data_IF_200561674557
#
_entry.id   IF_200561674557
#
_cell.length_a   1.000
_cell.length_b   1.000
_cell.length_c   1.000
_cell.angle_alpha   90.00
_cell.angle_beta   90.00
_cell.angle_gamma   90.00
#
_symmetry.space_group_name_H-M   'P 1'
#
loop_
_entity.id
_entity.type
_entity.pdbx_description
1 polymer ?
#
# COMPACT_ATOMS: atom_id res chain seq x y z
N UNK A 1 14.22 3.47 2.03
CA UNK A 1 14.51 2.90 0.77
C UNK A 1 13.45 2.68 0.07
N UNK A 2 13.09 2.88 -0.97
CA UNK A 2 11.82 3.28 -2.04
C UNK A 2 12.18 1.99 -3.00
N UNK A 3 11.13 1.21 -2.98
CA UNK A 3 11.35 0.47 -4.34
C UNK A 3 9.97 0.37 -5.41
N UNK A 4 10.20 0.49 -6.18
CA UNK A 4 8.80 0.33 -7.45
C UNK A 4 9.06 -0.89 -8.40
N UNK A 5 8.10 -1.67 -8.03
CA UNK A 5 7.30 -2.51 -8.77
C UNK A 5 6.72 -2.74 -10.49
N UNK A 6 7.28 -2.28 -11.01
CA UNK A 6 6.22 -1.91 -12.49
C UNK A 6 6.84 -2.79 -13.53
N UNK A 7 5.63 -3.11 -14.63
CA UNK A 7 5.65 -4.01 -15.50
C UNK A 7 4.55 -4.00 -16.37
N UNK A 8 4.18 -4.94 -17.48
CA UNK A 8 3.14 -5.03 -18.41
C UNK A 8 1.77 -6.35 -16.86
N UNK A 9 0.40 -5.81 -17.68
CA UNK A 9 -0.48 -6.99 -17.09
C UNK A 9 -0.21 -8.28 -16.81
N UNK A 10 -0.26 -9.45 -15.94
CA UNK A 10 0.01 -10.44 -15.48
C UNK A 10 1.26 -10.78 -15.86
N UNK A 11 2.47 -10.26 -15.67
CA UNK A 11 3.91 -10.21 -15.52
C UNK A 11 4.32 -10.69 -13.98
N UNK A 12 3.57 -10.90 -13.16
CA UNK A 12 3.82 -11.08 -11.83
C UNK A 12 4.25 -10.36 -10.48
N UNK A 13 3.55 -8.48 -10.90
CA UNK A 13 4.29 -7.50 -9.98
C UNK A 13 3.48 -7.72 -8.84
N UNK A 14 2.47 -7.96 -8.40
CA UNK A 14 1.92 -8.00 -7.09
C UNK A 14 1.96 -9.41 -6.43
N UNK A 15 2.90 -10.36 -6.76
CA UNK A 15 3.60 -11.37 -6.59
C UNK A 15 4.32 -11.13 -5.82
N UNK A 16 5.62 -10.59 -7.16
CA UNK A 16 6.74 -9.86 -6.55
C UNK A 16 6.78 -9.25 -5.70
N UNK A 17 5.92 -8.13 -5.63
CA UNK A 17 5.57 -7.00 -4.37
C UNK A 17 5.66 -7.38 -3.30
N UNK A 18 4.67 -8.46 -2.96
CA UNK A 18 4.15 -9.37 -1.54
C UNK A 18 5.47 -9.85 -1.14
N UNK A 19 6.44 -10.86 -2.16
CA UNK A 19 7.51 -11.57 -1.62
C UNK A 19 8.47 -10.67 -1.16
N UNK A 20 8.79 -9.50 -2.23
CA UNK A 20 9.51 -8.85 -1.16
C UNK A 20 9.47 -8.07 -0.36
N UNK A 21 7.93 -7.31 -0.04
CA UNK A 21 8.15 -6.93 1.44
C UNK A 21 8.28 -7.80 2.72
N UNK A 22 7.21 -8.64 2.31
CA UNK A 22 7.47 -9.73 3.42
C UNK A 22 8.97 -10.13 3.73
N UNK A 23 9.68 -10.83 2.63
CA UNK A 23 11.15 -10.72 3.01
C UNK A 23 11.77 -9.77 3.46
N UNK A 24 11.85 -8.47 3.20
CA UNK A 24 12.30 -7.41 3.87
C UNK A 24 11.91 -7.36 5.55
N UNK A 25 10.45 -7.18 5.40
CA UNK A 25 10.24 -7.25 6.84
C UNK A 25 10.58 -8.16 7.68
N UNK A 26 10.95 -9.55 7.28
CA UNK A 26 11.15 -10.60 7.96
C UNK A 26 12.44 -10.09 8.25
N UNK A 27 13.81 -9.82 7.46
CA UNK A 27 14.84 -9.24 7.92
C UNK A 27 15.03 -8.01 9.02
N UNK A 28 13.79 -7.96 9.51
CA UNK A 28 13.81 -6.68 10.73
C UNK A 28 14.15 -5.29 9.95
N UNK A 29 13.76 -5.14 8.84
CA UNK A 29 12.83 -3.75 8.09
C UNK A 29 11.48 -3.77 8.52
N UNK A 30 11.28 -2.21 8.62
CA UNK A 30 10.23 -1.46 8.98
C UNK A 30 9.39 -1.34 7.48
N UNK A 31 8.74 -2.41 7.13
CA UNK A 31 8.08 -1.91 5.24
C UNK A 31 6.81 -1.71 5.70
N UNK A 32 6.23 -0.80 4.88
CA UNK A 32 5.41 -0.23 4.45
C UNK A 32 4.91 -0.70 3.00
N UNK A 33 3.95 -1.78 2.42
CA UNK A 33 3.51 -1.82 1.07
C UNK A 33 2.47 -0.82 0.77
N UNK A 34 3.04 -0.12 -0.53
CA UNK A 34 2.06 0.93 -1.09
C UNK A 34 1.23 -0.11 -2.04
N UNK A 35 -0.16 0.06 -1.77
CA UNK A 35 -0.88 -0.65 -3.41
C UNK A 35 -1.31 0.43 -4.40
N UNK A 36 -1.03 0.73 -5.85
CA UNK A 36 -1.26 1.68 -6.76
C UNK A 36 -1.97 1.01 -7.48
N UNK A 37 -2.41 -0.26 -7.67
CA UNK A 37 -3.22 -1.15 -8.87
C UNK A 37 -4.47 -0.67 -8.25
N UNK A 38 -5.01 -0.35 -9.51
CA UNK A 38 -6.77 -0.26 -9.61
C UNK A 38 -7.54 -1.78 -9.13
N UNK A 39 -6.77 -2.85 -9.10
CA UNK A 39 -7.13 -4.00 -8.23
C UNK A 39 -6.52 -4.63 -7.15
N UNK A 40 -6.68 -4.00 -6.23
CA UNK A 40 -6.19 -4.16 -5.26
C UNK A 40 -5.85 -5.81 -4.44
N UNK A 41 -5.15 -6.04 -5.24
CA UNK A 41 -4.92 -7.74 -5.14
C UNK A 41 -3.38 -7.87 -4.20
N UNK A 42 -2.91 -6.29 -3.60
CA UNK A 42 -1.48 -6.92 -2.83
C UNK A 42 -2.35 -6.98 -1.63
N UNK A 43 -2.90 -6.71 -1.32
CA UNK A 43 -3.88 -6.78 0.19
C UNK A 43 -4.21 -8.17 0.63
N UNK A 44 -4.92 -8.91 -0.69
CA UNK A 44 -4.85 -10.48 -0.94
C UNK A 44 -3.45 -11.18 -0.67
N UNK A 45 -2.29 -10.45 -1.65
CA UNK A 45 -1.05 -11.75 -1.73
C UNK A 45 -0.56 -11.47 -0.80
N UNK A 46 -0.41 -10.21 0.04
CA UNK A 46 -0.17 -10.21 1.32
C UNK A 46 -0.85 -11.08 2.71
N UNK A 47 -1.79 -11.05 3.07
CA UNK A 47 -2.91 -11.90 3.96
C UNK A 47 -3.54 -11.20 4.40
N UNK A 48 -3.45 -10.20 4.28
CA UNK A 48 -4.51 -9.37 5.10
C UNK A 48 -6.39 -9.13 5.11
N UNK A 49 -6.01 -10.53 4.40
CA UNK A 49 -7.98 -11.06 4.51
C UNK A 49 -8.80 -9.81 3.24
N UNK A 50 -10.06 -10.98 2.97
CA UNK A 50 -10.81 -10.17 2.13
C UNK A 50 -11.40 -8.46 2.54
N UNK A 51 -11.70 -8.94 3.47
CA UNK A 51 -12.70 -7.81 4.62
C UNK A 51 -12.06 -6.59 4.23
N UNK A 52 -10.93 -6.76 5.03
CA UNK A 52 -10.04 -5.52 5.11
C UNK A 52 -9.33 -4.80 3.86
N UNK A 53 -9.28 -6.01 2.62
CA UNK A 53 -9.31 -5.74 1.47
C UNK A 53 -9.97 -4.86 1.13
N UNK A 54 -11.33 -5.27 1.27
CA UNK A 54 -12.56 -4.48 0.43
C UNK A 54 -12.78 -3.09 1.15
N UNK A 55 -12.44 -3.08 2.44
CA UNK A 55 -12.26 -1.98 3.13
C UNK A 55 -11.39 -0.69 2.56
N UNK A 56 -10.10 -1.03 2.20
CA UNK A 56 -9.35 -0.30 1.96
C UNK A 56 -9.76 -0.11 0.29
N UNK A 57 -9.97 -0.48 -0.45
CA UNK A 57 -10.56 -0.45 -1.96
C UNK A 57 -11.92 0.85 -1.64
N UNK A 58 -12.67 0.72 -0.61
CA UNK A 58 -13.63 1.54 -0.27
C UNK A 58 -13.48 2.80 -0.08
N UNK A 59 -12.56 2.94 1.02
CA UNK A 59 -11.55 4.19 1.23
C UNK A 59 -10.89 4.94 0.67
N UNK A 60 -10.55 4.36 -0.70
CA UNK A 60 -9.38 4.56 -1.73
C UNK A 60 -10.22 5.22 -2.54
N UNK A 61 -12.04 4.67 -2.56
CA UNK A 61 -12.92 5.36 -3.73
C UNK A 61 -13.69 6.93 -3.14
N UNK A 62 -13.90 6.55 -1.43
CA UNK A 62 -13.90 7.95 -1.16
C UNK A 62 -13.28 8.95 -1.09
N UNK A 63 -11.57 8.66 -0.96
CA UNK A 63 -10.84 9.72 -1.29
C UNK A 63 -10.64 10.33 -2.82
N UNK A 64 -10.71 9.33 -3.69
CA UNK A 64 -11.32 9.75 -5.16
C UNK A 64 -12.44 10.62 -5.60
N UNK A 65 -13.55 10.32 -5.04
CA UNK A 65 -14.58 11.16 -5.32
C UNK A 65 -15.15 12.29 -3.70
N UNK A 66 -13.63 12.72 -3.07
CA UNK A 66 -13.71 13.72 -2.58
C UNK A 66 -14.26 13.70 -1.04
N UNK A 67 -14.94 12.11 -1.03
CA UNK A 67 -15.92 12.36 0.51
C UNK A 67 -15.32 11.56 1.79
N UNK A 68 -14.04 11.76 1.41
CA UNK A 68 -12.95 11.33 2.36
C UNK A 68 -11.91 12.43 2.41
N UNK A 69 -11.01 13.08 3.36
CA UNK A 69 -9.56 14.00 3.24
C UNK A 69 -8.38 13.30 3.03
N UNK A 70 -7.97 13.79 2.71
CA UNK A 70 -6.27 13.41 2.56
C UNK A 70 -5.54 13.66 3.78
N UNK A 71 -5.44 12.43 4.31
CA UNK A 71 -4.47 12.48 5.26
C UNK A 71 -3.19 13.69 5.42
N UNK A 72 -2.70 14.62 6.29
CA UNK A 72 -2.08 15.53 6.48
C UNK A 72 -0.69 15.21 6.55
N UNK A 73 -0.60 14.04 7.22
CA UNK A 73 0.56 13.28 7.45
C UNK A 73 0.97 11.91 7.01
N UNK A 74 2.13 11.44 7.25
CA UNK A 74 2.12 10.08 6.92
C UNK A 74 1.76 8.97 7.86
N UNK A 75 2.07 9.43 9.65
CA UNK A 75 1.69 8.81 9.91
C UNK A 75 0.16 8.71 10.30
N UNK A 76 -0.66 9.61 10.07
CA UNK A 76 -1.92 9.76 10.28
C UNK A 76 -2.62 8.60 8.83
N UNK A 77 -2.00 9.17 7.62
CA UNK A 77 -2.16 8.03 6.64
C UNK A 77 -2.35 6.59 6.77
N UNK A 78 -1.46 6.49 7.18
CA UNK A 78 -1.23 4.44 7.94
C UNK A 78 -2.23 4.55 8.61
N UNK A 79 -2.53 5.32 10.10
CA UNK A 79 -3.69 4.96 10.96
C UNK A 79 -4.92 5.24 10.46
N UNK A 80 -5.32 5.65 9.47
CA UNK A 80 -6.47 6.04 8.73
C UNK A 80 -6.50 5.02 7.74
N UNK A 81 -5.80 4.76 6.69
CA UNK A 81 -5.57 4.28 5.45
C UNK A 81 -5.23 2.78 5.34
N UNK A 82 -3.94 2.72 6.67
CA UNK A 82 -3.21 1.37 6.85
C UNK A 82 -4.25 0.08 7.00
N UNK A 83 -3.51 -1.05 6.84
CA UNK A 83 -3.90 -2.36 7.37
C UNK A 83 -2.44 -3.11 7.96
N UNK A 84 -2.38 -3.95 8.91
CA UNK A 84 -1.66 -4.32 9.39
C UNK A 84 -1.36 -6.31 8.87
N UNK A 85 -0.35 -6.17 8.04
CA UNK A 85 -0.21 -7.60 6.88
C UNK A 85 0.45 -8.56 8.17
N UNK A 86 0.32 -9.69 8.04
CA UNK A 86 1.20 -10.91 8.60
C UNK A 86 2.90 -10.47 7.83
N UNK A 87 3.81 -10.78 8.84
CA UNK A 87 4.95 -10.98 8.65
C UNK A 87 5.46 -9.14 8.82
N UNK A 88 4.62 -8.44 9.80
CA UNK A 88 5.04 -7.10 10.37
C UNK A 88 5.06 -6.12 8.94
N UNK A 89 4.51 -6.60 7.96
CA UNK A 89 4.02 -4.79 6.67
C UNK A 89 3.14 -4.81 7.00
N UNK A 90 3.10 -3.78 6.83
CA UNK A 90 1.86 -2.21 6.81
C UNK A 90 1.49 -1.87 5.44
N UNK A 91 0.67 -2.51 5.01
CA UNK A 91 -0.12 -1.77 3.64
C UNK A 91 -0.76 -0.72 3.76
N UNK A 92 -1.14 -0.02 2.77
CA UNK A 92 -1.79 1.37 2.57
C UNK A 92 -2.26 1.04 1.24
N UNK A 93 -3.40 1.57 0.82
CA UNK A 93 -4.00 2.16 -0.53
C UNK A 93 -3.51 3.53 -0.92
N UNK A 94 -2.77 3.84 -2.20
CA UNK A 94 -2.58 5.18 -2.43
C UNK A 94 -2.84 5.70 -4.08
N UNK A 95 -3.72 6.79 -4.47
CA UNK A 95 -3.87 6.60 -5.99
C UNK A 95 -3.04 7.63 -6.66
N UNK A 96 -2.60 8.47 -5.84
CA UNK A 96 -2.01 9.65 -5.97
C UNK A 96 -1.07 10.46 -5.11
N UNK A 97 0.02 10.76 -5.78
CA UNK A 97 0.90 11.54 -5.32
C UNK A 97 0.81 13.05 -5.90
N UNK A 98 0.14 13.78 -5.26
CA UNK A 98 0.37 15.09 -6.10
C UNK A 98 1.36 16.16 -5.24
N UNK A 99 1.95 15.69 -4.31
CA UNK A 99 3.55 16.63 -3.91
C UNK A 99 4.25 15.33 -3.18
N UNK A 100 5.22 15.26 -4.34
CA UNK A 100 6.20 14.54 -4.43
C UNK A 100 7.44 15.60 -3.96
N UNK A 101 7.85 15.74 -2.79
CA UNK A 101 9.04 16.32 -2.01
C UNK A 101 9.79 14.99 -2.06
N UNK A 102 10.76 15.82 -2.71
CA UNK A 102 12.08 14.09 -2.86
C UNK A 102 12.53 14.06 -1.04
N UNK A 103 12.43 14.98 -0.37
CA UNK A 103 12.70 14.78 0.69
C UNK A 103 14.19 15.19 0.89
N UNK A 104 14.93 16.66 1.87
CA UNK A 104 16.15 17.08 1.42
C UNK A 104 17.19 16.43 2.13
N UNK A 105 18.25 15.86 1.88
CA UNK A 105 19.00 14.72 1.36
C UNK A 105 19.21 14.89 2.83
#
# INVERSE_FOLDING_TARGET
>A
MKIAVVGKGGVGKTTTASVLARGLSQRGCDVVALDCDTNANLGLSLGVGLETTERLVALRQALDEGEEDHAPSWDEMLARFGADAPDGVRLTTVNRIENMDPGCP
#
